data_IF_359503790763
#
_entry.id   IF_359503790763
#
_cell.length_a   1.000
_cell.length_b   1.000
_cell.length_c   1.000
_cell.angle_alpha   90.00
_cell.angle_beta   90.00
_cell.angle_gamma   90.00
#
_symmetry.space_group_name_H-M   'P 1'
#
loop_
_entity.id
_entity.type
_entity.pdbx_description
1 polymer ?
#
# COMPACT_ATOMS: atom_id res chain seq x y z
N UNK A 1 56.54 34.02 -9.87
CA UNK A 1 55.72 35.14 -9.92
C UNK A 1 54.55 34.13 -8.92
N UNK A 2 53.53 35.37 -8.15
CA UNK A 2 52.92 34.82 -6.87
C UNK A 2 51.24 35.55 -7.46
N UNK A 3 51.05 34.52 -6.38
CA UNK A 3 49.19 35.10 -5.75
C UNK A 3 48.29 34.19 -6.25
N UNK A 4 47.23 33.03 -6.08
CA UNK A 4 46.87 34.28 -4.71
C UNK A 4 45.77 32.82 -3.89
N UNK A 5 45.63 33.67 -2.92
CA UNK A 5 44.39 32.88 -1.59
C UNK A 5 44.16 34.15 -0.88
N UNK A 6 42.66 34.21 -0.55
CA UNK A 6 42.18 35.53 -0.66
C UNK A 6 42.20 36.18 1.05
N UNK A 7 41.87 37.65 1.12
CA UNK A 7 41.40 38.86 2.10
C UNK A 7 39.92 38.53 2.07
N UNK A 8 38.65 39.22 3.31
CA UNK A 8 39.23 39.72 4.18
C UNK A 8 37.87 39.31 5.19
N UNK A 9 38.37 39.60 6.39
CA UNK A 9 37.43 40.36 7.44
C UNK A 9 36.65 41.62 7.25
N UNK A 10 35.78 41.13 7.84
CA UNK A 10 34.42 42.94 7.95
C UNK A 10 33.62 42.52 9.11
N UNK A 11 34.03 43.15 10.78
CA UNK A 11 34.19 43.97 11.28
C UNK A 11 32.20 43.60 12.50
N UNK A 12 32.63 43.51 13.40
CA UNK A 12 31.50 43.78 14.78
C UNK A 12 31.03 45.33 14.68
N UNK A 13 29.55 45.22 15.17
CA UNK A 13 29.20 46.48 16.01
C UNK A 13 28.43 46.06 16.92
N UNK A 14 28.98 46.15 17.81
CA UNK A 14 28.32 46.09 19.58
C UNK A 14 27.24 46.98 19.18
N UNK A 15 25.74 46.72 20.41
CA UNK A 15 25.11 47.73 20.94
C UNK A 15 24.37 46.80 21.94
N UNK A 16 24.57 47.71 23.64
CA UNK A 16 23.77 47.34 24.85
C UNK A 16 22.61 47.49 24.80
N UNK A 17 21.95 46.51 25.45
CA UNK A 17 21.49 45.96 26.69
C UNK A 17 20.90 47.20 27.48
N UNK A 18 19.57 46.80 27.93
CA UNK A 18 18.78 47.58 28.88
C UNK A 18 18.14 46.58 29.61
N UNK A 19 17.82 46.22 30.84
CA UNK A 19 17.23 44.86 31.61
C UNK A 19 15.69 45.47 32.73
N UNK A 20 14.92 44.92 32.80
CA UNK A 20 13.60 45.00 33.84
C UNK A 20 13.14 43.93 33.98
N UNK A 21 12.75 43.05 34.67
CA UNK A 21 12.83 42.61 36.01
C UNK A 21 11.53 42.48 36.20
N UNK A 22 10.67 41.22 36.74
CA UNK A 22 9.53 41.10 37.80
C UNK A 22 8.55 39.98 37.11
N UNK A 23 8.29 38.93 37.99
CA UNK A 23 7.24 37.97 38.05
C UNK A 23 7.77 36.54 38.52
N UNK A 24 7.97 36.21 39.55
CA UNK A 24 8.03 35.20 40.59
C UNK A 24 6.11 34.21 40.36
N UNK A 25 5.85 32.88 39.89
CA UNK A 25 5.35 32.63 40.66
C UNK A 25 4.89 31.16 39.49
N UNK A 26 4.85 29.71 40.41
CA UNK A 26 3.75 28.59 40.47
C UNK A 26 4.23 27.60 39.24
N UNK A 27 5.14 27.04 40.04
CA UNK A 27 5.15 25.47 39.20
C UNK A 27 3.51 24.97 39.23
N UNK A 28 2.89 24.27 37.90
CA UNK A 28 2.01 23.67 37.85
C UNK A 28 2.13 22.53 37.08
N UNK A 29 1.57 21.00 37.47
CA UNK A 29 2.29 19.90 37.22
C UNK A 29 1.86 19.99 35.29
N UNK A 30 2.31 19.52 34.82
CA UNK A 30 2.23 19.41 33.02
C UNK A 30 0.86 18.21 33.40
N UNK A 31 -0.12 18.51 33.31
CA UNK A 31 -1.55 17.78 32.57
C UNK A 31 -1.19 17.21 31.38
N UNK A 32 -0.92 15.89 31.41
CA UNK A 32 -0.74 14.83 30.03
C UNK A 32 -2.49 14.82 29.79
N UNK A 33 -2.49 16.17 28.93
CA UNK A 33 -4.07 15.84 28.25
C UNK A 33 -3.72 14.57 27.27
N UNK A 34 -4.08 13.52 27.48
CA UNK A 34 -4.21 12.75 25.97
C UNK A 34 -5.62 13.00 25.09
N UNK A 35 -4.38 13.87 24.05
CA UNK A 35 -5.49 14.05 22.68
C UNK A 35 -5.57 13.01 21.90
N UNK A 36 -7.10 12.35 22.87
CA UNK A 36 -7.77 11.58 22.15
C UNK A 36 -8.34 12.22 20.81
N UNK A 37 -7.95 12.17 19.56
CA UNK A 37 -8.46 12.73 18.57
C UNK A 37 -7.43 13.18 17.39
N UNK A 38 -7.01 12.50 16.75
CA UNK A 38 -6.59 12.31 15.49
C UNK A 38 -6.84 11.15 14.83
N UNK A 39 -7.38 10.45 15.58
CA UNK A 39 -7.67 8.72 14.26
C UNK A 39 -8.90 9.17 13.70
N UNK A 40 -8.01 9.93 12.69
CA UNK A 40 -9.22 10.37 11.32
C UNK A 40 -10.04 9.27 10.41
N UNK A 41 -10.75 9.59 9.46
CA UNK A 41 -11.64 8.60 8.67
C UNK A 41 -11.08 7.37 8.10
N UNK A 42 -10.09 7.83 7.99
CA UNK A 42 -8.55 6.51 7.62
C UNK A 42 -8.83 5.10 8.39
N UNK A 43 -9.44 5.32 9.98
CA UNK A 43 -9.92 4.02 10.63
C UNK A 43 -10.94 3.61 10.76
N UNK A 44 -11.98 4.64 10.16
CA UNK A 44 -13.49 4.25 10.09
C UNK A 44 -13.67 3.59 8.80
N UNK A 45 -12.52 3.50 7.84
CA UNK A 45 -12.26 2.30 6.80
C UNK A 45 -11.65 1.14 7.08
N UNK A 46 -11.31 0.86 8.56
CA UNK A 46 -10.22 -0.13 9.08
C UNK A 46 -11.09 -0.98 9.49
N UNK A 47 -12.48 -1.06 9.73
CA UNK A 47 -13.45 -1.95 10.28
C UNK A 47 -14.80 -2.20 9.33
N UNK A 48 -14.31 -1.73 8.20
CA UNK A 48 -15.11 -2.71 7.73
C UNK A 48 -15.32 -4.18 8.02
N UNK A 49 -16.44 -4.82 8.29
CA UNK A 49 -16.28 -6.32 8.39
C UNK A 49 -15.62 -6.71 7.42
N UNK A 50 -14.48 -7.89 8.29
CA UNK A 50 -13.46 -8.74 6.90
C UNK A 50 -14.74 -9.03 6.14
N UNK A 51 -15.87 -9.62 6.22
CA UNK A 51 -16.54 -9.92 4.83
C UNK A 51 -17.04 -8.84 3.80
N UNK A 52 -17.55 -7.30 4.53
CA UNK A 52 -17.71 -6.23 3.44
C UNK A 52 -16.18 -6.25 2.56
N UNK A 53 -15.20 -6.43 3.35
CA UNK A 53 -13.31 -6.13 2.76
C UNK A 53 -13.38 -7.11 1.58
N UNK A 54 -13.75 -8.15 1.78
CA UNK A 54 -13.88 -9.38 0.80
C UNK A 54 -14.87 -9.66 -0.43
N UNK A 55 -15.80 -9.18 0.16
CA UNK A 55 -17.20 -8.84 -0.83
C UNK A 55 -16.48 -7.52 -1.72
N UNK A 56 -15.83 -6.25 -1.25
CA UNK A 56 -15.50 -5.70 -2.05
C UNK A 56 -14.24 -5.86 -2.79
N UNK A 57 -13.16 -6.68 -2.48
CA UNK A 57 -12.35 -7.00 -2.87
C UNK A 57 -12.84 -8.56 -4.34
N UNK A 58 -13.48 -9.04 -3.87
CA UNK A 58 -14.35 -9.78 -4.85
C UNK A 58 -14.58 -9.36 -6.33
N UNK A 59 -15.10 -7.96 -6.11
CA UNK A 59 -15.66 -7.30 -6.59
C UNK A 59 -14.61 -6.91 -7.69
N UNK A 60 -14.01 -6.35 -6.85
CA UNK A 60 -12.24 -5.84 -7.65
C UNK A 60 -11.70 -6.83 -8.67
N UNK A 61 -11.56 -8.53 -8.08
CA UNK A 61 -10.77 -9.41 -8.75
C UNK A 61 -11.96 -9.60 -9.84
N UNK A 62 -13.28 -9.80 -10.07
CA UNK A 62 -14.00 -9.99 -11.14
C UNK A 62 -13.97 -8.68 -12.21
N UNK A 63 -13.84 -7.31 -11.72
CA UNK A 63 -13.24 -6.12 -12.56
C UNK A 63 -12.29 -6.52 -13.05
N UNK A 64 -11.58 -6.81 -12.11
CA UNK A 64 -9.48 -6.95 -12.83
C UNK A 64 -9.53 -8.40 -14.31
N UNK A 65 -10.34 -9.01 -13.76
CA UNK A 65 -10.78 -10.36 -14.67
C UNK A 65 -11.32 -10.46 -15.83
N UNK A 66 -11.96 -9.24 -16.36
CA UNK A 66 -12.57 -9.06 -17.15
C UNK A 66 -11.25 -8.60 -18.08
N UNK A 67 -11.21 -9.24 -19.30
CA UNK A 67 -9.93 -8.83 -20.01
C UNK A 67 -10.28 -7.25 -20.89
N UNK A 68 -11.36 -6.82 -21.25
CA UNK A 68 -11.52 -5.35 -22.03
C UNK A 68 -11.32 -4.51 -20.75
N UNK A 69 -11.68 -4.58 -19.29
CA UNK A 69 -11.08 -3.54 -18.39
C UNK A 69 -9.86 -3.84 -17.78
N UNK A 70 -9.38 -4.98 -17.50
CA UNK A 70 -7.80 -5.42 -17.64
C UNK A 70 -6.68 -4.20 -18.78
N UNK A 71 -7.29 -4.74 -19.97
CA UNK A 71 -6.97 -4.00 -21.23
C UNK A 71 -6.72 -2.43 -20.88
N UNK A 72 -7.73 -1.54 -20.61
CA UNK A 72 -8.47 -0.41 -20.12
C UNK A 72 -7.22 0.12 -19.14
N UNK A 73 -7.24 -0.67 -18.15
CA UNK A 73 -6.55 -0.43 -16.88
C UNK A 73 -4.92 -0.42 -17.47
N UNK A 74 -4.51 -1.61 -18.04
CA UNK A 74 -3.45 -1.30 -18.79
C UNK A 74 -2.55 -0.61 -19.72
N UNK A 75 -3.48 0.61 -20.33
CA UNK A 75 -3.17 1.44 -21.18
C UNK A 75 -2.63 2.37 -20.48
N UNK A 76 -2.23 2.45 -19.08
CA UNK A 76 -1.43 3.42 -18.45
C UNK A 76 0.07 2.47 -17.88
N UNK A 77 0.19 1.60 -18.24
CA UNK A 77 1.25 0.43 -18.45
C UNK A 77 0.72 -0.34 -16.91
N UNK A 78 2.00 -0.34 -16.24
CA UNK A 78 2.35 -1.74 -15.06
C UNK A 78 1.93 -0.63 -13.77
N UNK A 79 2.06 0.44 -13.91
CA UNK A 79 1.92 1.04 -12.39
C UNK A 79 0.63 1.04 -12.36
N UNK A 80 -0.84 1.36 -13.38
CA UNK A 80 -1.97 1.57 -12.94
C UNK A 80 -2.25 -0.12 -12.78
N UNK A 81 -1.72 -1.06 -13.35
CA UNK A 81 -2.09 -2.44 -12.47
C UNK A 81 -1.50 -2.36 -11.46
N UNK A 82 -0.65 -2.01 -10.75
CA UNK A 82 0.26 -2.44 -9.59
C UNK A 82 -1.15 -1.54 -8.42
N UNK A 83 -1.30 -0.11 -8.86
CA UNK A 83 -2.38 0.31 -8.19
C UNK A 83 -3.91 -0.44 -8.10
N UNK A 84 -4.27 -1.29 -8.70
CA UNK A 84 -5.32 -1.96 -8.69
C UNK A 84 -5.18 -2.98 -8.36
N UNK A 85 -4.50 -4.01 -8.37
CA UNK A 85 -4.38 -5.24 -7.23
C UNK A 85 -3.76 -4.76 -5.81
N UNK A 86 -3.73 -3.47 -5.43
CA UNK A 86 -3.60 -3.36 -4.30
C UNK A 86 -2.61 -2.95 -3.46
N UNK A 87 -1.26 -3.29 -4.42
CA UNK A 87 0.09 -3.09 -3.80
C UNK A 87 1.01 -2.05 -3.86
N UNK A 88 0.14 -1.39 -4.63
CA UNK A 88 0.91 0.47 -4.56
C UNK A 88 -0.61 1.06 -4.19
N UNK A 89 0.03 2.21 -3.12
CA UNK A 89 -1.48 3.01 -2.45
C UNK A 89 -2.41 2.08 -1.82
N UNK A 90 -3.16 2.67 -1.23
CA UNK A 90 -4.48 2.10 -0.22
C UNK A 90 -5.57 1.93 -0.83
N UNK A 91 -6.10 3.16 -2.33
CA UNK A 91 -6.91 3.04 -2.45
C UNK A 91 -8.09 1.90 -2.92
N UNK A 92 -7.03 0.76 -3.61
CA UNK A 92 -7.37 -0.78 -4.13
C UNK A 92 -8.37 -1.21 -3.01
N UNK A 93 -9.83 -1.85 -2.67
CA UNK A 93 -10.48 -2.95 -2.03
C UNK A 93 -9.44 -4.35 -1.97
N UNK A 94 -8.43 -4.11 -2.93
CA UNK A 94 -7.12 -5.73 -2.60
C UNK A 94 -6.20 -4.96 -1.83
N UNK A 95 -6.25 -3.99 -1.55
CA UNK A 95 -5.04 -3.05 -0.60
C UNK A 95 -5.60 -4.18 0.65
N UNK A 96 -4.47 -4.91 1.67
CA UNK A 96 -4.41 -5.40 2.57
C UNK A 96 -5.53 -6.62 2.70
N UNK A 97 -6.47 -7.48 1.79
CA UNK A 97 -6.60 -8.05 1.44
C UNK A 97 -6.90 -9.47 2.24
N UNK A 98 -5.67 -9.77 2.49
CA UNK A 98 -4.97 -10.96 2.97
C UNK A 98 -5.40 -10.89 4.83
N UNK A 99 -5.07 -9.85 5.56
CA UNK A 99 -5.61 -9.83 6.53
C UNK A 99 -6.79 -9.68 6.88
N UNK A 100 -7.83 -9.75 5.56
CA UNK A 100 -9.31 -9.79 6.21
C UNK A 100 -10.16 -10.91 5.89
N UNK A 101 -9.11 -11.88 4.88
CA UNK A 101 -9.39 -13.44 4.62
C UNK A 101 -9.06 -14.02 5.69
N UNK A 102 -7.91 -13.53 6.34
CA UNK A 102 -6.99 -14.13 7.77
C UNK A 102 -7.93 -14.17 9.16
N UNK A 103 -8.76 -13.11 8.91
CA UNK A 103 -9.71 -12.91 9.86
C UNK A 103 -10.91 -13.28 9.90
N UNK A 104 -11.13 -14.30 8.42
CA UNK A 104 -12.32 -14.91 8.37
C UNK A 104 -11.57 -16.65 7.95
N UNK A 105 -10.39 -16.49 8.77
CA UNK A 105 -9.89 -18.49 8.93
C UNK A 105 -10.62 -19.38 10.01
N UNK A 106 -11.12 -18.66 11.11
CA UNK A 106 -11.93 -19.09 11.85
C UNK A 106 -13.51 -19.78 11.60
N UNK A 107 -13.84 -19.24 10.34
CA UNK A 107 -14.71 -19.65 9.91
C UNK A 107 -14.81 -20.92 9.27
N UNK A 108 -13.85 -21.58 8.21
CA UNK A 108 -13.63 -22.08 7.77
C UNK A 108 -13.26 -24.11 8.33
N UNK A 109 -14.17 -24.75 7.57
CA UNK A 109 -14.62 -25.99 7.76
C UNK A 109 -13.09 -27.01 8.13
N UNK A 110 -12.12 -26.85 7.06
CA UNK A 110 -10.64 -26.66 6.85
C UNK A 110 -9.96 -26.17 7.18
N UNK A 111 -9.44 -25.32 8.61
CA UNK A 111 -8.28 -23.95 8.29
C UNK A 111 -7.01 -24.91 7.77
N UNK A 112 -6.59 -25.90 7.64
CA UNK A 112 -5.34 -26.36 6.84
C UNK A 112 -5.42 -25.36 5.49
N UNK A 113 -6.24 -26.30 4.64
CA UNK A 113 -6.28 -26.02 3.29
C UNK A 113 -6.97 -24.57 3.24
N UNK A 114 -7.58 -24.24 3.91
CA UNK A 114 -8.14 -22.85 3.73
C UNK A 114 -6.30 -21.30 3.72
N UNK A 115 -5.96 -21.78 4.57
CA UNK A 115 -4.32 -21.29 4.97
C UNK A 115 -3.46 -21.74 3.94
N UNK A 116 -3.35 -22.69 3.18
CA UNK A 116 -2.63 -23.31 1.98
C UNK A 116 -3.36 -22.23 1.01
N UNK A 117 -4.91 -22.47 0.45
CA UNK A 117 -5.58 -21.30 -0.48
C UNK A 117 -5.08 -19.79 -0.37
N UNK A 118 -4.91 -19.50 0.73
CA UNK A 118 -4.82 -18.01 1.03
C UNK A 118 -3.36 -17.88 1.03
N UNK A 119 -2.39 -18.99 0.91
CA UNK A 119 -0.81 -18.25 0.43
C UNK A 119 -1.28 -18.58 -1.07
N UNK A 120 -1.95 -19.31 -1.95
CA UNK A 120 -1.60 -19.32 -3.25
C UNK A 120 -3.00 -18.17 -3.60
N UNK A 121 -3.41 -17.38 -2.63
CA UNK A 121 -3.99 -16.55 -3.33
C UNK A 121 -2.84 -15.22 -3.06
N UNK A 122 -2.31 -14.99 -2.01
CA UNK A 122 -1.55 -13.87 -1.58
C UNK A 122 -0.29 -13.81 -2.43
N UNK A 123 -0.12 -14.80 -3.39
CA UNK A 123 0.91 -15.42 -3.66
C UNK A 123 0.92 -15.11 -5.09
N UNK A 124 -0.18 -15.17 -5.76
CA UNK A 124 -0.50 -14.52 -6.81
C UNK A 124 -0.58 -13.40 -7.11
N UNK A 125 -1.77 -12.18 -6.26
CA UNK A 125 -1.09 -10.93 -5.96
C UNK A 125 0.44 -10.54 -6.38
N UNK A 126 1.31 -11.14 -5.49
CA UNK A 126 2.53 -10.75 -5.61
C UNK A 126 2.84 -10.86 -6.80
N UNK A 127 2.59 -11.98 -7.50
CA UNK A 127 3.31 -12.27 -8.83
C UNK A 127 2.66 -11.26 -9.43
N UNK A 128 1.54 -11.38 -9.68
CA UNK A 128 0.58 -10.21 -10.46
C UNK A 128 1.34 -8.42 -10.63
N UNK A 129 1.92 -8.65 -9.04
CA UNK A 129 2.40 -7.09 -9.27
C UNK A 129 3.63 -6.90 -9.93
N UNK A 130 4.36 -8.11 -9.75
CA UNK A 130 5.82 -8.43 -9.68
C UNK A 130 6.00 -7.94 -11.36
N UNK A 131 5.20 -9.00 -12.01
CA UNK A 131 5.18 -8.95 -13.80
C UNK A 131 4.55 -7.57 -13.89
N UNK A 132 3.47 -6.94 -13.15
CA UNK A 132 3.33 -5.39 -13.69
C UNK A 132 4.22 -4.70 -13.27
N UNK A 133 5.33 -4.65 -12.29
CA UNK A 133 6.55 -3.72 -12.17
C UNK A 133 7.54 -4.21 -13.12
N UNK A 134 7.81 -5.52 -13.84
CA UNK A 134 8.51 -5.54 -14.91
C UNK A 134 8.68 -5.52 -15.99
N UNK A 135 7.04 -4.85 -16.13
CA UNK A 135 6.93 -4.43 -17.48
C UNK A 135 7.13 -3.18 -17.33
N UNK A 136 7.33 -2.21 -16.51
CA UNK A 136 7.70 -0.70 -16.54
C UNK A 136 9.35 -0.60 -17.14
N UNK A 137 10.26 -1.81 -17.04
CA UNK A 137 11.81 -1.57 -16.96
C UNK A 137 11.98 -2.64 -18.08
N UNK A 138 11.59 -3.42 -18.38
CA UNK A 138 11.71 -4.74 -19.58
C UNK A 138 12.10 -3.84 -20.86
N UNK A 139 12.43 -3.07 -20.95
CA UNK A 139 12.72 -2.06 -22.55
C UNK A 139 14.39 -1.51 -22.47
N UNK A 140 14.78 -1.96 -21.01
CA UNK A 140 16.29 -1.18 -20.81
C UNK A 140 17.55 -2.21 -20.60
N UNK A 141 17.45 -3.53 -21.45
CA UNK A 141 17.97 -3.74 -21.24
C UNK A 141 18.47 -4.55 -22.50
N UNK A 142 19.78 -5.36 -23.25
CA UNK A 142 20.62 -5.57 -23.99
C UNK A 142 19.38 -6.96 -24.52
N UNK A 143 19.20 -7.92 -23.43
CA UNK A 143 17.71 -8.83 -23.43
C UNK A 143 16.59 -8.04 -23.58
N UNK A 144 16.39 -7.25 -24.03
CA UNK A 144 14.71 -6.67 -24.04
C UNK A 144 13.70 -7.90 -24.01
N UNK A 145 13.11 -8.06 -22.75
CA UNK A 145 11.75 -8.67 -23.19
C UNK A 145 10.39 -7.63 -23.45
N UNK A 146 9.38 -8.02 -24.07
CA UNK A 146 8.62 -7.17 -24.66
C UNK A 146 7.72 -6.54 -23.78
N UNK A 147 7.28 -5.63 -22.83
CA UNK A 147 6.43 -5.20 -22.04
C UNK A 147 5.10 -6.00 -21.94
N UNK A 148 4.32 -6.61 -22.89
CA UNK A 148 3.16 -6.91 -23.38
C UNK A 148 3.66 -8.28 -22.38
N UNK A 149 4.15 -8.88 -23.20
CA UNK A 149 4.32 -10.55 -22.12
C UNK A 149 4.06 -10.36 -20.65
N UNK A 150 5.23 -9.31 -19.68
CA UNK A 150 4.70 -9.19 -18.63
C UNK A 150 3.43 -8.51 -17.95
N UNK A 151 2.99 -8.22 -18.80
CA UNK A 151 1.16 -7.37 -18.79
C UNK A 151 0.53 -9.06 -19.00
N UNK A 152 0.71 -9.48 -19.75
CA UNK A 152 0.06 -10.93 -20.18
C UNK A 152 0.07 -11.90 -18.57
N UNK A 153 1.04 -11.79 -18.61
CA UNK A 153 1.12 -12.58 -17.43
C UNK A 153 1.09 -12.32 -16.20
N UNK A 154 0.40 -10.61 -15.78
CA UNK A 154 0.01 -10.10 -14.51
C UNK A 154 -1.53 -10.60 -14.67
N UNK A 155 -1.71 -10.14 -16.20
CA UNK A 155 -3.39 -11.01 -16.14
C UNK A 155 -3.58 -11.78 -15.52
N UNK A 156 -3.10 -13.48 -15.89
CA UNK A 156 -3.43 -14.58 -15.49
C UNK A 156 -2.96 -14.68 -14.24
N UNK A 157 -2.17 -14.29 -13.65
CA UNK A 157 -2.26 -14.06 -11.88
C UNK A 157 -3.26 -13.47 -11.44
N UNK A 158 -3.66 -12.45 -11.70
CA UNK A 158 -5.38 -11.68 -11.58
C UNK A 158 -6.38 -13.25 -11.67
N UNK A 159 -6.59 -13.76 -12.59
CA UNK A 159 -7.33 -14.73 -12.91
C UNK A 159 -6.88 -15.61 -11.78
N UNK A 160 -5.76 -16.15 -11.40
CA UNK A 160 -5.42 -17.07 -10.07
C UNK A 160 -5.86 -16.97 -9.20
N UNK A 161 -5.37 -15.34 -8.97
CA UNK A 161 -6.01 -14.75 -7.60
C UNK A 161 -7.24 -14.51 -7.46
N UNK A 162 -8.00 -14.31 -8.46
CA UNK A 162 -9.69 -14.81 -8.61
C UNK A 162 -9.98 -15.74 -8.01
N UNK A 163 -9.34 -17.32 -8.74
CA UNK A 163 -9.94 -18.38 -8.70
C UNK A 163 -9.81 -18.51 -7.63
N UNK A 164 -8.62 -18.29 -6.67
CA UNK A 164 -8.04 -18.48 -5.19
C UNK A 164 -9.22 -18.23 -4.16
N UNK A 165 -9.49 -16.92 -4.72
CA UNK A 165 -10.16 -16.07 -3.36
C UNK A 165 -11.50 -16.38 -3.29
N UNK A 166 -12.08 -17.19 -4.81
CA UNK A 166 -13.55 -17.75 -4.63
C UNK A 166 -13.18 -19.24 -3.95
N UNK A 167 -12.45 -19.66 -4.35
CA UNK A 167 -11.69 -21.11 -3.75
C UNK A 167 -12.23 -20.98 -1.75
N UNK A 168 -11.66 -19.61 -1.35
CA UNK A 168 -11.49 -19.11 0.12
C UNK A 168 -12.62 -19.06 0.50
N UNK A 169 -13.74 -18.20 -0.02
CA UNK A 169 -15.04 -17.92 0.03
C UNK A 169 -16.08 -19.42 -0.13
N UNK A 170 -15.99 -20.45 -0.77
CA UNK A 170 -16.30 -21.79 -0.71
C UNK A 170 -16.23 -22.31 0.56
N UNK A 171 -14.73 -22.30 1.13
CA UNK A 171 -14.65 -22.86 2.29
C UNK A 171 -15.12 -22.66 3.52
N UNK A 172 -15.44 -21.28 3.91
CA UNK A 172 -16.32 -20.70 4.91
C UNK A 172 -17.70 -21.19 5.06
N UNK A 173 -18.04 -21.15 6.41
CA UNK A 173 -19.75 -21.93 6.77
C UNK A 173 -19.99 -20.62 6.07
N UNK A 174 -20.91 -20.73 5.29
CA UNK A 174 -22.26 -19.62 4.76
C UNK A 174 -23.02 -20.10 6.00
N UNK A 175 -23.13 -19.74 7.73
CA UNK A 175 -23.97 -19.91 7.81
C UNK A 175 -25.58 -18.89 7.50
#
# INVERSE_FOLDING_TARGET
MASGRPHGLGKFRRWLLVIALGGVAFLRPRRWVLSGALLGPQLARAAAAPKDQVAAAMRKLDELADPDNFKKIAVGGGDNIRREVGTVGMSSPLFDVDKAFKALAEEAGDPEAYVETLERFSKALQNADSDAYSSIFSMNSAAATNPQVYIDNSYKEVLDAQRSARELLAMLKMS
#
